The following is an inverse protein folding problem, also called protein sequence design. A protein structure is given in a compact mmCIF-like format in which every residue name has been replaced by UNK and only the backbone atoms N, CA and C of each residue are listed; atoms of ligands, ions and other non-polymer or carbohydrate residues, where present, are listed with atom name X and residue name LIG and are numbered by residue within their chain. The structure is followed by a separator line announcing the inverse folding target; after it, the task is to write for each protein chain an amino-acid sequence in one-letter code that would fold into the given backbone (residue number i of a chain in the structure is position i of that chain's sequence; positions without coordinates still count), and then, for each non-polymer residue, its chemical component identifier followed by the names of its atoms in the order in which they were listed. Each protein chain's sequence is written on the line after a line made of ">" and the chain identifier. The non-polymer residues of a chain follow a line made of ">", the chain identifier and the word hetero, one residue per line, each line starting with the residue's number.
data_IF_935283059201
#
_entry.id   IF_935283059201
#
_cell.length_a   1.000
_cell.length_b   1.000
_cell.length_c   1.000
_cell.angle_alpha   90.00
_cell.angle_beta   90.00
_cell.angle_gamma   90.00
#
_symmetry.space_group_name_H-M   'P 1'
#
loop_
_entity.id
_entity.type
_entity.pdbx_description
1 polymer ?
2 non-polymer ?
3 water ?
#
# COMPACT_ATOMS: atom_id res chain seq x y z
N UNK A 22 -24.32 13.88 -10.05
CA UNK A 22 -24.65 13.75 -8.63
C UNK A 22 -24.42 12.29 -8.18
N UNK A 23 -25.01 11.28 -8.83
CA UNK A 23 -24.74 9.84 -8.62
C UNK A 23 -23.62 9.33 -9.56
N UNK A 24 -22.39 9.20 -9.07
CA UNK A 24 -21.24 8.87 -9.94
C UNK A 24 -20.40 7.76 -9.28
N UNK A 25 -19.54 7.15 -10.07
CA UNK A 25 -18.47 6.25 -9.59
C UNK A 25 -17.50 7.10 -8.79
N UNK A 26 -17.21 6.71 -7.55
CA UNK A 26 -16.22 7.39 -6.69
C UNK A 26 -14.83 7.46 -7.35
N UNK A 27 -14.51 6.56 -8.25
CA UNK A 27 -13.16 6.25 -8.72
C UNK A 27 -12.91 6.78 -10.13
N UNK A 28 -13.90 6.79 -11.01
CA UNK A 28 -13.74 7.31 -12.39
C UNK A 28 -14.76 8.43 -12.71
N UNK A 29 -15.73 8.69 -11.82
CA UNK A 29 -16.73 9.77 -11.93
C UNK A 29 -17.73 9.52 -13.05
N UNK A 30 -17.86 8.30 -13.59
CA UNK A 30 -18.90 7.97 -14.56
C UNK A 30 -20.25 7.95 -13.88
N UNK A 31 -21.31 8.16 -14.68
CA UNK A 31 -22.71 7.98 -14.25
C UNK A 31 -23.22 6.62 -14.66
N UNK A 32 -22.48 5.87 -15.49
CA UNK A 32 -22.95 4.62 -16.15
C UNK A 32 -22.61 3.36 -15.34
N UNK A 33 -23.54 2.41 -15.30
CA UNK A 33 -23.35 1.01 -14.84
C UNK A 33 -22.92 1.00 -13.37
N UNK A 34 -23.59 1.77 -12.53
CA UNK A 34 -23.24 1.95 -11.10
C UNK A 34 -23.85 0.85 -10.23
N UNK A 35 -23.19 0.49 -9.16
CA UNK A 35 -23.77 -0.22 -8.01
C UNK A 35 -23.22 0.39 -6.72
N UNK A 36 -23.88 0.14 -5.58
CA UNK A 36 -23.35 0.52 -4.25
C UNK A 36 -21.99 -0.16 -4.00
N UNK A 37 -21.06 0.61 -3.46
CA UNK A 37 -19.79 0.09 -2.93
C UNK A 37 -20.07 -0.90 -1.78
N UNK A 38 -21.18 -0.75 -1.06
CA UNK A 38 -21.37 -1.43 0.25
C UNK A 38 -22.28 -2.66 0.12
N UNK A 39 -22.82 -2.89 -1.07
CA UNK A 39 -23.69 -4.06 -1.30
C UNK A 39 -22.85 -5.13 -1.93
N UNK A 40 -23.14 -6.39 -1.59
CA UNK A 40 -22.60 -7.51 -2.43
C UNK A 40 -23.09 -7.41 -3.86
N UNK A 41 -22.19 -7.66 -4.79
CA UNK A 41 -22.53 -7.57 -6.21
C UNK A 41 -22.52 -8.99 -6.77
N UNK A 42 -23.69 -9.59 -7.07
CA UNK A 42 -23.69 -10.97 -7.59
C UNK A 42 -23.13 -11.12 -9.02
N UNK A 43 -22.73 -10.04 -9.68
CA UNK A 43 -22.45 -10.04 -11.14
C UNK A 43 -20.96 -10.25 -11.29
N UNK A 44 -20.18 -10.00 -10.24
CA UNK A 44 -18.71 -10.11 -10.26
C UNK A 44 -18.35 -11.13 -9.22
N UNK A 45 -17.78 -12.22 -9.64
CA UNK A 45 -17.07 -13.12 -8.74
C UNK A 45 -15.86 -12.40 -8.18
N UNK A 46 -15.84 -12.16 -6.88
CA UNK A 46 -14.74 -11.43 -6.22
C UNK A 46 -14.20 -12.28 -5.11
N UNK A 47 -12.97 -11.96 -4.77
CA UNK A 47 -12.13 -12.80 -3.91
C UNK A 47 -11.82 -12.05 -2.63
N UNK A 48 -12.20 -10.78 -2.37
CA UNK A 48 -12.09 -10.14 -1.03
C UNK A 48 -13.10 -8.99 -0.95
N UNK A 49 -13.40 -8.43 0.23
CA UNK A 49 -14.43 -7.36 0.30
C UNK A 49 -13.88 -6.09 -0.41
N UNK A 50 -14.78 -5.29 -0.96
CA UNK A 50 -14.36 -4.21 -1.86
C UNK A 50 -13.62 -3.13 -1.07
N UNK A 51 -14.04 -2.71 0.15
CA UNK A 51 -13.27 -1.73 0.89
C UNK A 51 -11.82 -2.18 1.08
N UNK A 52 -11.59 -3.46 1.41
CA UNK A 52 -10.19 -3.94 1.53
C UNK A 52 -9.43 -3.76 0.17
N UNK A 53 -10.08 -4.13 -0.94
CA UNK A 53 -9.43 -4.00 -2.30
C UNK A 53 -9.09 -2.55 -2.60
N UNK A 54 -9.99 -1.64 -2.23
CA UNK A 54 -9.79 -0.20 -2.52
C UNK A 54 -8.57 0.30 -1.73
N UNK A 55 -8.60 -0.01 -0.44
CA UNK A 55 -7.58 0.40 0.52
C UNK A 55 -6.23 -0.09 0.05
N UNK A 56 -6.11 -1.34 -0.38
CA UNK A 56 -4.83 -1.90 -0.80
C UNK A 56 -4.13 -0.98 -1.85
N UNK A 57 -4.89 -0.41 -2.79
CA UNK A 57 -4.35 0.29 -4.00
C UNK A 57 -4.25 1.78 -3.74
N UNK A 58 -5.12 2.36 -2.94
CA UNK A 58 -5.28 3.83 -2.94
C UNK A 58 -5.06 4.38 -1.54
N UNK A 59 -5.12 3.48 -0.52
CA UNK A 59 -5.00 3.86 0.89
C UNK A 59 -6.20 4.68 1.34
N UNK A 60 -7.20 4.87 0.48
CA UNK A 60 -8.52 5.49 0.81
C UNK A 60 -9.34 4.45 1.58
N UNK A 61 -9.86 4.88 2.73
CA UNK A 61 -10.67 4.05 3.62
C UNK A 61 -12.09 4.53 3.41
N UNK A 62 -12.91 3.83 2.65
CA UNK A 62 -14.28 4.25 2.30
C UNK A 62 -15.22 3.74 3.39
N UNK A 63 -16.26 4.46 3.74
CA UNK A 63 -17.30 3.90 4.65
C UNK A 63 -18.61 4.61 4.37
N UNK A 64 -19.71 3.90 4.64
CA UNK A 64 -21.07 4.41 4.45
C UNK A 64 -21.21 5.67 5.30
N UNK A 65 -21.64 6.78 4.71
CA UNK A 65 -21.83 8.05 5.42
C UNK A 65 -20.56 8.88 5.47
N UNK A 66 -19.51 8.61 4.65
CA UNK A 66 -18.29 9.46 4.68
C UNK A 66 -18.51 10.73 3.83
N UNK A 67 -19.68 10.92 3.21
CA UNK A 67 -19.96 12.16 2.46
C UNK A 67 -19.40 12.10 1.03
N UNK A 68 -18.87 10.96 0.60
CA UNK A 68 -18.24 10.79 -0.73
C UNK A 68 -19.18 9.95 -1.54
N UNK A 69 -19.10 9.93 -2.89
CA UNK A 69 -19.97 9.06 -3.67
C UNK A 69 -19.87 7.58 -3.21
N UNK A 70 -21.03 6.93 -3.11
CA UNK A 70 -21.26 5.61 -2.50
C UNK A 70 -21.32 4.50 -3.54
N UNK A 71 -21.03 4.83 -4.80
CA UNK A 71 -21.19 3.94 -5.95
C UNK A 71 -19.85 3.74 -6.65
N UNK A 72 -19.80 2.65 -7.40
CA UNK A 72 -18.65 2.24 -8.25
C UNK A 72 -19.25 1.64 -9.51
N UNK A 73 -18.64 1.92 -10.63
CA UNK A 73 -19.03 1.34 -11.93
C UNK A 73 -18.44 -0.07 -12.01
N UNK A 74 -19.00 -0.85 -12.90
CA UNK A 74 -18.59 -2.25 -13.14
C UNK A 74 -17.12 -2.27 -13.51
N UNK A 75 -16.66 -1.39 -14.40
CA UNK A 75 -15.26 -1.47 -14.86
C UNK A 75 -14.30 -1.19 -13.69
N UNK A 76 -14.55 -0.21 -12.85
CA UNK A 76 -13.74 0.05 -11.65
C UNK A 76 -13.80 -1.18 -10.67
N UNK A 77 -14.96 -1.79 -10.47
CA UNK A 77 -15.06 -3.01 -9.62
C UNK A 77 -14.16 -4.12 -10.19
N UNK A 78 -14.22 -4.31 -11.51
CA UNK A 78 -13.37 -5.33 -12.16
C UNK A 78 -11.90 -5.01 -12.01
N UNK A 79 -11.52 -3.75 -12.17
CA UNK A 79 -10.10 -3.33 -12.03
C UNK A 79 -9.63 -3.59 -10.59
N UNK A 80 -10.44 -3.28 -9.57
CA UNK A 80 -10.03 -3.52 -8.18
C UNK A 80 -9.80 -5.02 -8.01
N UNK A 81 -10.70 -5.84 -8.54
CA UNK A 81 -10.59 -7.31 -8.34
C UNK A 81 -9.32 -7.78 -9.08
N UNK A 82 -9.09 -7.28 -10.26
CA UNK A 82 -7.93 -7.66 -11.09
C UNK A 82 -6.65 -7.31 -10.36
N UNK A 83 -6.53 -6.11 -9.82
CA UNK A 83 -5.32 -5.75 -9.08
C UNK A 83 -5.16 -6.69 -7.86
N UNK A 84 -6.22 -7.04 -7.12
CA UNK A 84 -6.08 -7.94 -5.97
C UNK A 84 -5.55 -9.34 -6.45
N UNK A 85 -6.10 -9.86 -7.54
CA UNK A 85 -5.70 -11.22 -8.03
C UNK A 85 -4.22 -11.21 -8.44
N UNK A 86 -3.81 -10.12 -9.07
CA UNK A 86 -2.40 -9.93 -9.46
C UNK A 86 -1.51 -9.93 -8.22
N UNK A 87 -1.86 -9.16 -7.22
CA UNK A 87 -1.10 -9.09 -5.95
C UNK A 87 -1.00 -10.47 -5.35
N UNK A 88 -2.07 -11.25 -5.33
CA UNK A 88 -2.06 -12.60 -4.76
C UNK A 88 -1.06 -13.48 -5.55
N UNK A 89 -1.01 -13.36 -6.88
CA UNK A 89 -0.04 -14.17 -7.65
C UNK A 89 1.39 -13.73 -7.27
N UNK A 90 1.66 -12.44 -7.25
CA UNK A 90 3.00 -11.90 -6.92
C UNK A 90 3.43 -12.42 -5.55
N UNK A 91 2.50 -12.47 -4.57
CA UNK A 91 2.86 -12.93 -3.21
C UNK A 91 3.13 -14.44 -3.22
N UNK A 92 2.36 -15.22 -3.97
CA UNK A 92 2.62 -16.65 -4.12
C UNK A 92 4.05 -16.85 -4.70
N UNK A 93 4.40 -16.12 -5.75
CA UNK A 93 5.74 -16.23 -6.38
C UNK A 93 6.82 -15.93 -5.34
N UNK A 94 6.64 -14.88 -4.57
CA UNK A 94 7.63 -14.51 -3.53
C UNK A 94 7.77 -15.65 -2.50
N UNK A 95 6.70 -16.22 -1.99
CA UNK A 95 6.74 -17.33 -1.01
C UNK A 95 7.54 -18.52 -1.61
N UNK A 96 7.21 -18.91 -2.83
CA UNK A 96 7.88 -20.06 -3.51
C UNK A 96 9.38 -19.78 -3.69
N UNK A 97 9.75 -18.56 -4.04
CA UNK A 97 11.16 -18.19 -4.27
C UNK A 97 11.85 -18.18 -2.91
N UNK A 98 11.22 -17.63 -1.87
CA UNK A 98 11.90 -17.57 -0.54
C UNK A 98 12.03 -18.97 0.08
N UNK A 99 11.25 -19.94 -0.33
CA UNK A 99 11.26 -21.30 0.24
C UNK A 99 12.25 -22.17 -0.53
N UNK A 100 12.67 -21.74 -1.72
CA UNK A 100 13.52 -22.56 -2.61
C UNK A 100 14.82 -22.97 -1.92
N UNK A 101 15.53 -22.08 -1.20
CA UNK A 101 16.78 -22.46 -0.54
C UNK A 101 16.53 -23.56 0.53
N UNK A 102 15.30 -23.75 1.01
CA UNK A 102 15.05 -24.77 2.04
C UNK A 102 14.90 -26.17 1.43
N UNK A 103 14.58 -26.32 0.14
CA UNK A 103 14.41 -27.67 -0.47
C UNK A 103 15.22 -27.88 -1.74
N UNK A 104 15.58 -26.81 -2.42
CA UNK A 104 16.23 -26.89 -3.73
C UNK A 104 15.28 -27.30 -4.87
N UNK A 105 13.98 -27.37 -4.64
CA UNK A 105 12.99 -27.56 -5.71
C UNK A 105 12.58 -26.19 -6.29
N UNK A 106 13.05 -25.90 -7.50
CA UNK A 106 12.77 -24.64 -8.20
C UNK A 106 11.28 -24.59 -8.57
N UNK A 107 10.56 -23.52 -8.24
CA UNK A 107 9.13 -23.46 -8.54
C UNK A 107 8.86 -23.19 -10.02
N UNK A 108 7.86 -23.88 -10.55
CA UNK A 108 7.44 -23.77 -11.96
C UNK A 108 6.69 -22.45 -12.19
N UNK A 109 6.58 -22.01 -13.47
CA UNK A 109 5.76 -20.84 -13.82
C UNK A 109 4.34 -21.00 -13.25
N UNK A 110 3.76 -19.90 -12.72
CA UNK A 110 2.41 -19.98 -12.12
C UNK A 110 1.36 -19.86 -13.23
N UNK A 111 0.20 -20.49 -12.98
CA UNK A 111 -1.07 -20.28 -13.70
C UNK A 111 -1.51 -18.85 -13.34
N UNK A 112 -1.42 -17.94 -14.30
CA UNK A 112 -1.72 -16.49 -14.18
C UNK A 112 -3.21 -16.34 -13.84
N UNK A 113 -3.62 -15.33 -13.02
CA UNK A 113 -5.03 -15.05 -12.79
C UNK A 113 -5.67 -14.54 -14.10
N UNK A 114 -6.88 -15.00 -14.38
CA UNK A 114 -7.68 -14.45 -15.52
C UNK A 114 -8.06 -13.01 -15.16
N UNK A 115 -7.97 -12.07 -16.08
CA UNK A 115 -8.69 -10.76 -16.01
C UNK A 115 -10.14 -11.04 -15.58
N UNK A 116 -10.66 -10.43 -14.50
CA UNK A 116 -12.09 -10.55 -14.16
C UNK A 116 -13.01 -9.99 -15.25
N UNK A 117 -14.12 -10.67 -15.50
CA UNK A 117 -15.11 -10.31 -16.57
C UNK A 117 -16.45 -10.23 -15.84
N UNK A 118 -17.47 -9.61 -16.39
CA UNK A 118 -18.79 -9.46 -15.71
C UNK A 118 -19.89 -10.47 -16.19
N UNK A 119 -20.49 -11.16 -15.19
CA UNK A 119 -21.87 -11.68 -14.91
C UNK A 119 -21.83 -13.20 -14.60
N UNK B 18 3.56 24.53 -8.22
CA UNK B 18 4.88 24.96 -7.67
C UNK B 18 4.70 26.08 -6.63
N UNK B 19 3.47 26.56 -6.39
CA UNK B 19 3.11 27.39 -5.19
C UNK B 19 3.18 26.52 -3.92
N UNK B 20 2.83 25.24 -4.06
CA UNK B 20 2.98 24.18 -3.03
C UNK B 20 4.49 23.92 -2.79
N UNK B 21 5.34 23.99 -3.83
CA UNK B 21 6.84 23.88 -3.71
C UNK B 21 7.44 25.06 -2.90
N UNK B 22 7.04 25.26 -1.61
CA UNK B 22 7.59 26.23 -0.61
C UNK B 22 8.53 25.46 0.35
N UNK B 23 9.29 26.14 1.24
CA UNK B 23 10.29 25.43 2.10
C UNK B 23 9.63 24.97 3.42
N UNK B 24 8.83 23.93 3.31
CA UNK B 24 8.31 23.17 4.48
C UNK B 24 8.52 21.67 4.27
N UNK B 25 8.35 20.92 5.34
CA UNK B 25 8.25 19.45 5.32
C UNK B 25 6.92 19.11 4.61
N UNK B 26 6.97 18.31 3.55
CA UNK B 26 5.76 17.87 2.82
C UNK B 26 4.75 17.16 3.75
N UNK B 27 5.19 16.57 4.86
CA UNK B 27 4.42 15.59 5.66
C UNK B 27 3.88 16.25 6.95
N UNK B 28 4.64 17.13 7.60
CA UNK B 28 4.11 17.82 8.85
C UNK B 28 4.10 19.36 8.70
N UNK B 29 4.61 19.91 7.60
CA UNK B 29 4.54 21.34 7.24
C UNK B 29 5.48 22.19 8.13
N UNK B 30 6.39 21.61 8.91
CA UNK B 30 7.40 22.42 9.65
C UNK B 30 8.38 23.08 8.66
N UNK B 31 8.97 24.19 9.11
CA UNK B 31 10.06 24.88 8.37
C UNK B 31 11.41 24.44 8.92
N UNK B 32 11.43 23.72 10.05
CA UNK B 32 12.66 23.41 10.81
C UNK B 32 13.31 22.07 10.37
N UNK B 33 14.64 22.08 10.33
CA UNK B 33 15.51 20.88 10.21
C UNK B 33 15.19 20.14 8.91
N UNK B 34 15.07 20.87 7.80
CA UNK B 34 14.66 20.30 6.50
C UNK B 34 15.88 19.77 5.75
N UNK B 35 15.68 18.71 4.98
CA UNK B 35 16.59 18.36 3.86
C UNK B 35 15.74 17.87 2.70
N UNK B 36 16.36 17.71 1.55
CA UNK B 36 15.74 17.15 0.35
C UNK B 36 15.22 15.72 0.64
N UNK B 37 14.04 15.44 0.12
CA UNK B 37 13.49 14.06 0.11
C UNK B 37 14.40 13.17 -0.77
N UNK B 38 15.14 13.74 -1.72
CA UNK B 38 15.89 12.98 -2.77
C UNK B 38 17.39 12.88 -2.43
N UNK B 39 17.83 13.37 -1.27
CA UNK B 39 19.28 13.39 -0.91
C UNK B 39 19.82 11.95 -0.86
N UNK B 40 20.91 11.71 -1.61
CA UNK B 40 21.52 10.41 -1.97
C UNK B 40 21.66 9.49 -0.73
N UNK B 47 19.34 0.18 0.84
CA UNK B 47 18.13 -0.71 0.85
C UNK B 47 17.05 0.02 0.01
N UNK B 48 15.89 0.24 0.60
CA UNK B 48 14.82 1.09 0.06
C UNK B 48 15.18 2.58 0.26
N UNK B 49 15.15 3.37 -0.81
CA UNK B 49 15.33 4.84 -0.70
C UNK B 49 14.08 5.44 -0.01
N UNK B 50 14.14 6.71 0.36
CA UNK B 50 13.03 7.36 1.07
C UNK B 50 11.75 7.43 0.20
N UNK B 51 11.77 7.79 -1.11
CA UNK B 51 10.56 7.70 -1.93
C UNK B 51 9.85 6.33 -1.82
N UNK B 52 10.63 5.25 -1.86
CA UNK B 52 10.04 3.89 -1.73
C UNK B 52 9.39 3.73 -0.34
N UNK B 53 10.03 4.19 0.71
CA UNK B 53 9.50 4.11 2.09
C UNK B 53 8.22 4.91 2.21
N UNK B 54 8.17 6.08 1.59
CA UNK B 54 7.00 6.96 1.62
C UNK B 54 5.84 6.20 0.95
N UNK B 55 6.09 5.67 -0.26
CA UNK B 55 5.06 4.88 -0.95
C UNK B 55 4.57 3.72 -0.06
N UNK B 56 5.49 3.00 0.54
CA UNK B 56 5.15 1.78 1.31
C UNK B 56 4.22 2.16 2.49
N UNK B 57 4.50 3.28 3.17
CA UNK B 57 3.83 3.67 4.42
C UNK B 57 2.56 4.52 4.15
N UNK B 58 2.52 5.29 3.07
CA UNK B 58 1.40 6.27 2.87
C UNK B 58 0.73 6.16 1.52
N UNK B 59 1.32 5.42 0.55
CA UNK B 59 0.83 5.30 -0.83
C UNK B 59 0.97 6.63 -1.57
N UNK B 60 1.74 7.57 -1.04
CA UNK B 60 2.02 8.88 -1.72
C UNK B 60 3.21 8.68 -2.65
N UNK B 61 3.02 9.05 -3.90
CA UNK B 61 4.08 9.12 -4.92
C UNK B 61 4.87 10.42 -4.79
N UNK B 62 6.18 10.37 -4.51
CA UNK B 62 6.98 11.62 -4.54
C UNK B 62 7.99 11.45 -5.68
N UNK B 63 8.21 12.49 -6.46
CA UNK B 63 9.36 12.54 -7.41
C UNK B 63 9.78 13.99 -7.58
N UNK B 64 11.06 14.15 -7.88
CA UNK B 64 11.67 15.49 -8.09
C UNK B 64 10.91 16.16 -9.24
N UNK B 65 10.42 17.37 -9.01
CA UNK B 65 9.61 18.14 -9.95
C UNK B 65 8.14 17.79 -9.92
N UNK B 66 7.58 17.13 -8.89
CA UNK B 66 6.13 16.79 -8.86
C UNK B 66 5.29 18.01 -8.45
N UNK B 67 5.92 19.15 -8.14
CA UNK B 67 5.18 20.39 -7.84
C UNK B 67 4.70 20.44 -6.40
N UNK B 68 5.11 19.49 -5.56
CA UNK B 68 4.77 19.50 -4.12
C UNK B 68 6.06 19.79 -3.40
N UNK B 69 6.06 20.18 -2.11
CA UNK B 69 7.32 20.35 -1.37
C UNK B 69 8.24 19.13 -1.50
N UNK B 70 9.53 19.41 -1.65
CA UNK B 70 10.59 18.46 -1.96
C UNK B 70 11.48 18.25 -0.76
N UNK B 71 11.02 18.73 0.38
CA UNK B 71 11.76 18.64 1.65
C UNK B 71 10.98 17.83 2.69
N UNK B 72 11.75 17.31 3.63
CA UNK B 72 11.25 16.51 4.77
C UNK B 72 12.10 16.89 5.98
N UNK B 73 11.47 17.04 7.13
CA UNK B 73 12.17 17.29 8.38
C UNK B 73 12.82 15.99 8.86
N UNK B 74 13.83 16.13 9.70
CA UNK B 74 14.52 14.97 10.31
C UNK B 74 13.52 14.04 10.98
N UNK B 75 12.60 14.59 11.74
CA UNK B 75 11.65 13.79 12.55
C UNK B 75 10.78 12.95 11.63
N UNK B 76 10.23 13.53 10.55
CA UNK B 76 9.40 12.80 9.57
C UNK B 76 10.27 11.75 8.87
N UNK B 77 11.52 12.05 8.53
CA UNK B 77 12.41 11.04 7.91
C UNK B 77 12.60 9.87 8.89
N UNK B 78 12.83 10.15 10.17
CA UNK B 78 13.01 9.05 11.16
C UNK B 78 11.72 8.28 11.33
N UNK B 79 10.56 8.93 11.35
CA UNK B 79 9.24 8.25 11.44
C UNK B 79 9.03 7.36 10.20
N UNK B 80 9.37 7.81 8.99
CA UNK B 80 9.28 6.91 7.81
C UNK B 80 10.19 5.69 8.02
N UNK B 81 11.40 5.91 8.48
CA UNK B 81 12.38 4.80 8.65
C UNK B 81 11.84 3.87 9.72
N UNK B 82 11.32 4.41 10.82
CA UNK B 82 10.72 3.61 11.92
C UNK B 82 9.54 2.79 11.40
N UNK B 83 8.60 3.40 10.70
CA UNK B 83 7.42 2.65 10.23
C UNK B 83 7.89 1.61 9.20
N UNK B 84 8.86 1.91 8.37
CA UNK B 84 9.33 0.97 7.33
C UNK B 84 10.00 -0.25 8.02
N UNK B 85 10.77 -0.03 9.08
CA UNK B 85 11.40 -1.13 9.85
C UNK B 85 10.29 -1.95 10.50
N UNK B 86 9.19 -1.34 10.93
CA UNK B 86 8.06 -2.09 11.49
C UNK B 86 7.47 -3.00 10.43
N UNK B 87 7.19 -2.45 9.26
CA UNK B 87 6.66 -3.24 8.13
C UNK B 87 7.64 -4.41 7.81
N UNK B 88 8.93 -4.15 7.79
CA UNK B 88 9.97 -5.18 7.49
C UNK B 88 9.92 -6.26 8.57
N UNK B 89 9.75 -5.90 9.84
CA UNK B 89 9.66 -6.91 10.93
C UNK B 89 8.41 -7.74 10.72
N UNK B 90 7.26 -7.11 10.41
CA UNK B 90 5.97 -7.85 10.20
C UNK B 90 6.19 -8.89 9.08
N UNK B 91 6.87 -8.48 8.02
CA UNK B 91 7.08 -9.38 6.83
C UNK B 91 8.04 -10.53 7.24
N UNK B 92 9.08 -10.24 7.99
CA UNK B 92 10.07 -11.26 8.45
C UNK B 92 9.34 -12.29 9.33
N UNK B 93 8.46 -11.83 10.23
CA UNK B 93 7.63 -12.70 11.07
C UNK B 93 6.81 -13.59 10.16
N UNK B 94 6.19 -13.03 9.14
CA UNK B 94 5.32 -13.86 8.26
C UNK B 94 6.17 -14.93 7.53
N UNK B 95 7.32 -14.58 6.98
CA UNK B 95 8.23 -15.50 6.27
C UNK B 95 8.63 -16.65 7.23
N UNK B 96 9.02 -16.32 8.46
CA UNK B 96 9.52 -17.29 9.45
C UNK B 96 8.36 -18.21 9.86
N UNK B 97 7.14 -17.66 10.01
CA UNK B 97 5.97 -18.47 10.37
C UNK B 97 5.65 -19.42 9.22
N UNK B 98 5.75 -18.95 7.99
CA UNK B 98 5.39 -19.79 6.83
C UNK B 98 6.46 -20.84 6.57
N UNK B 99 7.67 -20.67 7.06
CA UNK B 99 8.79 -21.65 6.91
C UNK B 99 8.64 -22.77 7.94
N UNK B 100 7.95 -22.54 9.06
CA UNK B 100 7.89 -23.53 10.16
C UNK B 100 7.33 -24.87 9.67
N UNK B 101 6.26 -24.93 8.86
CA UNK B 101 5.77 -26.21 8.36
C UNK B 101 6.79 -26.95 7.46
N UNK B 102 7.74 -26.24 6.86
CA UNK B 102 8.77 -26.86 6.01
C UNK B 102 9.96 -27.26 6.85
N UNK B 103 10.41 -26.43 7.79
CA UNK B 103 11.69 -26.68 8.51
C UNK B 103 11.43 -27.37 9.85
N UNK B 104 10.26 -27.17 10.45
CA UNK B 104 10.00 -27.63 11.82
C UNK B 104 10.67 -26.82 12.89
N UNK B 105 11.30 -25.71 12.57
CA UNK B 105 11.91 -24.81 13.56
C UNK B 105 10.93 -23.68 13.84
N UNK B 106 10.50 -23.58 15.08
CA UNK B 106 9.65 -22.43 15.51
C UNK B 106 10.54 -21.21 15.64
N UNK B 107 10.18 -20.05 15.06
CA UNK B 107 11.07 -18.88 15.13
C UNK B 107 11.02 -18.22 16.51
N UNK B 108 12.13 -17.68 16.93
CA UNK B 108 12.23 -16.90 18.16
C UNK B 108 11.69 -15.49 17.96
N UNK B 109 11.28 -14.83 19.07
CA UNK B 109 10.80 -13.45 19.03
C UNK B 109 11.81 -12.51 18.34
N UNK B 110 11.27 -11.56 17.58
CA UNK B 110 12.01 -10.50 16.87
C UNK B 110 12.10 -9.22 17.73
N UNK B 111 13.17 -8.46 17.49
CA UNK B 111 13.46 -7.09 17.99
C UNK B 111 12.45 -6.12 17.37
N UNK B 112 11.59 -5.52 18.18
CA UNK B 112 10.69 -4.42 17.76
C UNK B 112 11.51 -3.15 17.50
N UNK B 113 11.21 -2.35 16.46
CA UNK B 113 11.74 -0.98 16.38
C UNK B 113 11.10 -0.13 17.48
N UNK B 114 11.88 0.73 18.16
CA UNK B 114 11.34 1.65 19.22
C UNK B 114 11.15 3.05 18.62
N UNK B 115 10.02 3.72 18.92
CA UNK B 115 9.62 5.05 18.38
C UNK B 115 10.74 6.08 18.58
N UNK B 116 11.15 6.90 17.56
CA UNK B 116 12.28 7.84 17.71
C UNK B 116 12.12 8.93 18.79
N UNK C 21 5.50 -20.57 21.55
CA UNK C 21 5.13 -21.93 21.00
C UNK C 21 3.83 -21.89 20.14
N UNK C 22 2.69 -21.59 20.75
CA UNK C 22 1.28 -21.88 20.30
C UNK C 22 0.59 -20.52 19.97
N UNK C 23 0.47 -19.66 20.98
CA UNK C 23 -0.06 -18.27 20.92
C UNK C 23 1.17 -17.35 20.90
N UNK C 24 1.42 -16.70 19.76
CA UNK C 24 2.43 -15.62 19.67
C UNK C 24 1.81 -14.43 18.95
N UNK C 25 2.49 -13.29 19.04
CA UNK C 25 2.19 -12.07 18.26
C UNK C 25 2.50 -12.40 16.80
N UNK C 26 1.51 -12.22 15.91
CA UNK C 26 1.70 -12.43 14.47
C UNK C 26 2.87 -11.64 13.88
N UNK C 27 3.25 -10.53 14.46
CA UNK C 27 4.13 -9.49 13.84
C UNK C 27 5.51 -9.52 14.46
N UNK C 28 5.65 -9.81 15.77
CA UNK C 28 7.01 -9.89 16.39
C UNK C 28 7.33 -11.28 17.00
N UNK C 29 6.37 -12.20 17.02
CA UNK C 29 6.51 -13.60 17.47
C UNK C 29 6.70 -13.71 18.98
N UNK C 30 6.47 -12.65 19.76
CA UNK C 30 6.58 -12.73 21.24
C UNK C 30 5.39 -13.53 21.76
N UNK C 31 5.58 -14.11 22.94
CA UNK C 31 4.51 -14.82 23.69
C UNK C 31 3.95 -13.87 24.76
N UNK C 32 4.57 -12.70 24.98
CA UNK C 32 4.23 -11.76 26.09
C UNK C 32 3.16 -10.72 25.72
N UNK C 33 2.27 -10.43 26.68
CA UNK C 33 1.32 -9.27 26.64
C UNK C 33 0.41 -9.37 25.42
N UNK C 34 -0.13 -10.56 25.15
CA UNK C 34 -0.94 -10.82 23.92
C UNK C 34 -2.40 -10.45 24.13
N UNK C 35 -3.08 -10.05 23.07
CA UNK C 35 -4.54 -10.14 22.97
C UNK C 35 -4.92 -10.52 21.54
N UNK C 36 -6.19 -10.86 21.31
CA UNK C 36 -6.72 -11.18 19.97
C UNK C 36 -6.58 -9.95 19.06
N UNK C 37 -6.17 -10.18 17.82
CA UNK C 37 -6.22 -9.15 16.75
C UNK C 37 -7.67 -8.74 16.51
N UNK C 38 -8.64 -9.62 16.76
CA UNK C 38 -10.06 -9.45 16.37
C UNK C 38 -10.86 -9.17 17.66
N UNK C 39 -12.20 -9.37 17.69
CA UNK C 39 -12.93 -9.52 18.99
C UNK C 39 -14.00 -10.61 18.87
N UNK C 48 -9.41 3.53 14.06
CA UNK C 48 -9.74 2.45 13.10
C UNK C 48 -9.52 1.07 13.75
N UNK C 49 -10.26 0.04 13.33
CA UNK C 49 -10.10 -1.35 13.85
C UNK C 49 -8.69 -1.88 13.44
N UNK C 50 -8.17 -2.83 14.18
CA UNK C 50 -6.76 -3.22 14.00
C UNK C 50 -6.54 -3.91 12.66
N UNK C 51 -7.42 -4.81 12.16
CA UNK C 51 -7.27 -5.33 10.79
C UNK C 51 -7.04 -4.25 9.75
N UNK C 52 -7.84 -3.19 9.85
CA UNK C 52 -7.70 -2.06 8.91
C UNK C 52 -6.31 -1.43 9.06
N UNK C 53 -5.87 -1.14 10.30
CA UNK C 53 -4.54 -0.56 10.58
C UNK C 53 -3.43 -1.45 10.01
N UNK C 54 -3.57 -2.76 10.15
CA UNK C 54 -2.53 -3.72 9.65
C UNK C 54 -2.46 -3.63 8.14
N UNK C 55 -3.59 -3.69 7.48
CA UNK C 55 -3.64 -3.54 5.99
C UNK C 55 -3.04 -2.15 5.63
N UNK C 56 -3.46 -1.10 6.35
CA UNK C 56 -3.08 0.29 6.01
C UNK C 56 -1.55 0.42 6.03
N UNK C 57 -0.87 -0.22 7.00
CA UNK C 57 0.59 -0.02 7.22
C UNK C 57 1.45 -1.10 6.54
N UNK C 58 0.95 -2.31 6.37
CA UNK C 58 1.82 -3.43 5.88
C UNK C 58 1.25 -4.09 4.64
N UNK C 59 -0.01 -3.80 4.30
CA UNK C 59 -0.72 -4.40 3.16
C UNK C 59 -0.91 -5.92 3.38
N UNK C 60 -0.71 -6.41 4.62
CA UNK C 60 -1.07 -7.80 5.02
C UNK C 60 -2.60 -7.89 5.28
N UNK C 61 -3.28 -8.82 4.66
CA UNK C 61 -4.70 -9.14 4.92
C UNK C 61 -4.81 -10.18 6.04
N UNK C 62 -5.30 -9.86 7.20
CA UNK C 62 -5.46 -10.84 8.30
C UNK C 62 -6.93 -11.14 8.39
N UNK C 63 -7.34 -12.36 8.65
CA UNK C 63 -8.77 -12.66 8.98
C UNK C 63 -8.82 -13.87 9.90
N UNK C 64 -9.86 -13.95 10.71
CA UNK C 64 -10.03 -15.04 11.67
C UNK C 64 -10.15 -16.34 10.85
N UNK C 65 -9.38 -17.34 11.21
CA UNK C 65 -9.31 -18.63 10.50
C UNK C 65 -8.35 -18.59 9.31
N UNK C 66 -7.42 -17.65 9.20
CA UNK C 66 -6.51 -17.61 8.01
C UNK C 66 -5.34 -18.57 8.17
N UNK C 67 -5.26 -19.33 9.25
CA UNK C 67 -4.17 -20.30 9.42
C UNK C 67 -2.98 -19.68 10.12
N UNK C 68 -3.00 -18.39 10.44
CA UNK C 68 -1.79 -17.70 10.97
C UNK C 68 -2.11 -17.28 12.38
N UNK C 69 -1.14 -16.89 13.21
CA UNK C 69 -1.44 -16.42 14.55
C UNK C 69 -2.48 -15.29 14.60
N UNK C 70 -3.37 -15.36 15.56
CA UNK C 70 -4.54 -14.48 15.69
C UNK C 70 -4.37 -13.48 16.83
N UNK C 71 -3.16 -13.37 17.35
CA UNK C 71 -2.83 -12.50 18.50
C UNK C 71 -1.80 -11.43 18.10
N UNK C 72 -1.74 -10.38 18.88
CA UNK C 72 -0.79 -9.25 18.74
C UNK C 72 -0.41 -8.79 20.13
N UNK C 73 0.84 -8.43 20.31
CA UNK C 73 1.34 -7.92 21.61
C UNK C 73 0.96 -6.45 21.73
N UNK C 74 1.02 -5.94 22.97
CA UNK C 74 0.62 -4.52 23.22
C UNK C 74 1.55 -3.62 22.39
N UNK C 75 2.84 -3.87 22.43
CA UNK C 75 3.83 -3.02 21.72
C UNK C 75 3.53 -2.97 20.21
N UNK C 76 3.28 -4.10 19.55
CA UNK C 76 2.90 -4.13 18.11
C UNK C 76 1.57 -3.38 17.90
N UNK C 77 0.59 -3.57 18.75
CA UNK C 77 -0.70 -2.83 18.63
C UNK C 77 -0.44 -1.32 18.71
N UNK C 78 0.41 -0.88 19.62
CA UNK C 78 0.73 0.57 19.76
C UNK C 78 1.51 1.04 18.55
N UNK C 79 2.43 0.22 18.03
CA UNK C 79 3.19 0.57 16.80
C UNK C 79 2.23 0.71 15.62
N UNK C 80 1.25 -0.17 15.46
CA UNK C 80 0.25 -0.01 14.38
C UNK C 80 -0.50 1.29 14.59
N UNK C 81 -0.91 1.59 15.81
CA UNK C 81 -1.69 2.83 16.06
C UNK C 81 -0.81 4.03 15.66
N UNK C 82 0.43 4.04 16.11
CA UNK C 82 1.37 5.15 15.83
C UNK C 82 1.62 5.28 14.32
N UNK C 83 1.88 4.19 13.62
CA UNK C 83 2.11 4.26 12.16
C UNK C 83 0.83 4.73 11.48
N UNK C 84 -0.33 4.29 11.90
CA UNK C 84 -1.62 4.71 11.28
C UNK C 84 -1.80 6.24 11.46
N UNK C 85 -1.49 6.76 12.64
CA UNK C 85 -1.68 8.22 12.93
C UNK C 85 -0.67 9.01 12.08
N UNK C 86 0.55 8.48 11.88
CA UNK C 86 1.55 9.17 11.03
C UNK C 86 1.01 9.23 9.60
N UNK C 87 0.52 8.11 9.09
CA UNK C 87 -0.03 8.03 7.73
C UNK C 87 -1.18 9.02 7.60
N UNK C 88 -2.06 9.07 8.61
CA UNK C 88 -3.18 10.04 8.62
C UNK C 88 -2.66 11.48 8.54
N UNK C 89 -1.63 11.82 9.29
CA UNK C 89 -1.08 13.20 9.28
C UNK C 89 -0.50 13.48 7.89
N UNK C 90 0.26 12.56 7.29
CA UNK C 90 0.84 12.76 5.93
C UNK C 90 -0.30 13.05 4.93
N UNK C 91 -1.41 12.31 5.05
CA UNK C 91 -2.56 12.49 4.12
C UNK C 91 -3.20 13.87 4.33
N UNK C 92 -3.31 14.27 5.59
CA UNK C 92 -3.96 15.56 5.95
C UNK C 92 -3.06 16.68 5.44
N UNK C 93 -1.76 16.57 5.62
CA UNK C 93 -0.75 17.54 5.12
C UNK C 93 -0.88 17.67 3.62
N UNK C 94 -1.04 16.57 2.90
CA UNK C 94 -1.20 16.69 1.42
C UNK C 94 -2.47 17.45 1.07
N UNK C 95 -3.60 17.12 1.69
CA UNK C 95 -4.88 17.82 1.42
C UNK C 95 -4.72 19.33 1.72
N UNK C 96 -4.12 19.68 2.85
CA UNK C 96 -3.94 21.09 3.27
C UNK C 96 -3.05 21.83 2.27
N UNK C 97 -1.96 21.19 1.81
CA UNK C 97 -1.07 21.77 0.77
C UNK C 97 -1.87 21.96 -0.51
N UNK C 98 -2.65 20.94 -0.92
CA UNK C 98 -3.32 21.00 -2.24
C UNK C 98 -4.44 22.02 -2.22
N UNK C 99 -5.00 22.40 -1.05
CA UNK C 99 -6.12 23.38 -1.05
C UNK C 99 -5.56 24.81 -1.06
N UNK C 100 -4.28 25.00 -0.69
CA UNK C 100 -3.69 26.33 -0.53
C UNK C 100 -3.82 27.18 -1.80
N UNK C 101 -3.52 26.65 -3.01
CA UNK C 101 -3.65 27.45 -4.24
C UNK C 101 -5.10 27.87 -4.50
N UNK C 102 -6.07 27.16 -3.98
CA UNK C 102 -7.51 27.47 -4.21
C UNK C 102 -7.99 28.51 -3.20
N UNK C 103 -7.40 28.62 -2.01
CA UNK C 103 -7.98 29.45 -0.91
C UNK C 103 -7.00 30.53 -0.44
N UNK C 104 -5.70 30.38 -0.65
CA UNK C 104 -4.67 31.22 -0.03
C UNK C 104 -4.50 31.02 1.47
N UNK C 105 -5.09 30.01 2.10
CA UNK C 105 -4.81 29.71 3.53
C UNK C 105 -3.60 28.78 3.71
N UNK C 106 -2.43 29.33 4.02
CA UNK C 106 -1.21 28.51 4.22
C UNK C 106 -1.39 27.72 5.52
N UNK C 107 -1.25 26.37 5.50
CA UNK C 107 -1.42 25.62 6.73
C UNK C 107 -0.14 25.74 7.59
N UNK C 108 -0.35 25.90 8.89
CA UNK C 108 0.73 25.94 9.89
C UNK C 108 1.21 24.52 10.18
N UNK C 109 2.42 24.39 10.77
CA UNK C 109 3.00 23.12 11.16
C UNK C 109 1.99 22.26 11.94
N UNK C 110 2.00 20.95 11.70
CA UNK C 110 1.03 20.00 12.28
C UNK C 110 1.62 19.45 13.56
N UNK C 111 0.75 19.10 14.51
CA UNK C 111 1.14 18.37 15.75
C UNK C 111 1.39 16.94 15.31
N UNK C 112 2.66 16.49 15.27
CA UNK C 112 3.05 15.10 14.96
C UNK C 112 2.38 14.15 15.96
N UNK C 113 1.98 12.92 15.57
CA UNK C 113 1.44 11.97 16.54
C UNK C 113 2.55 11.51 17.49
N UNK C 114 2.24 11.45 18.78
CA UNK C 114 3.15 10.91 19.83
C UNK C 114 2.82 9.42 19.92
N UNK C 115 3.78 8.55 20.28
CA UNK C 115 3.54 7.12 20.61
C UNK C 115 2.37 7.04 21.60
N UNK C 116 1.27 6.29 21.32
CA UNK C 116 0.08 6.31 22.18
C UNK C 116 0.33 5.73 23.58
N UNK C 117 -0.38 6.26 24.58
CA UNK C 117 -0.32 5.78 26.00
C UNK C 117 -0.70 4.29 26.04
N UNK C 118 0.00 3.52 26.90
CA UNK C 118 -0.15 2.05 27.03
C UNK C 118 -1.47 1.71 27.73
N UNK D 22 16.62 -20.54 -13.53
CA UNK D 22 17.70 -19.58 -13.14
C UNK D 22 17.27 -18.13 -13.42
N UNK D 23 16.91 -17.76 -14.66
CA UNK D 23 16.38 -16.43 -15.03
C UNK D 23 14.86 -16.51 -15.11
N UNK D 24 14.12 -15.96 -14.14
CA UNK D 24 12.64 -16.00 -14.22
C UNK D 24 12.06 -14.59 -13.89
N UNK D 25 10.81 -14.41 -14.23
CA UNK D 25 10.01 -13.24 -13.79
C UNK D 25 9.80 -13.39 -12.29
N UNK D 26 10.20 -12.41 -11.48
CA UNK D 26 10.00 -12.44 -10.02
C UNK D 26 8.53 -12.62 -9.63
N UNK D 27 7.56 -12.30 -10.50
CA UNK D 27 6.14 -12.16 -10.12
C UNK D 27 5.33 -13.31 -10.60
N UNK D 28 5.61 -13.87 -11.80
CA UNK D 28 4.87 -15.07 -12.26
C UNK D 28 5.79 -16.30 -12.50
N UNK D 29 7.10 -16.13 -12.36
CA UNK D 29 8.10 -17.24 -12.44
C UNK D 29 8.27 -17.77 -13.87
N UNK D 30 7.77 -17.08 -14.90
CA UNK D 30 8.03 -17.50 -16.32
C UNK D 30 9.49 -17.23 -16.67
N UNK D 31 9.95 -17.98 -17.66
CA UNK D 31 11.29 -17.81 -18.28
C UNK D 31 11.15 -16.95 -19.54
N UNK D 32 9.93 -16.69 -20.02
CA UNK D 32 9.65 -16.07 -21.35
C UNK D 32 9.58 -14.53 -21.27
N UNK D 33 10.17 -13.86 -22.25
CA UNK D 33 9.95 -12.43 -22.61
C UNK D 33 10.40 -11.58 -21.42
N UNK D 34 11.56 -11.87 -20.86
CA UNK D 34 12.07 -11.22 -19.64
C UNK D 34 12.83 -9.95 -19.96
N UNK D 35 12.87 -9.01 -19.03
CA UNK D 35 13.88 -7.95 -19.01
C UNK D 35 14.12 -7.51 -17.58
N UNK D 36 15.15 -6.72 -17.34
CA UNK D 36 15.53 -6.25 -16.00
C UNK D 36 14.40 -5.38 -15.42
N UNK D 37 14.09 -5.59 -14.15
CA UNK D 37 13.20 -4.69 -13.37
C UNK D 37 13.84 -3.31 -13.29
N UNK D 38 15.17 -3.19 -13.37
CA UNK D 38 15.91 -1.93 -13.03
C UNK D 38 16.33 -1.16 -14.29
N UNK D 39 15.98 -1.66 -15.45
CA UNK D 39 16.33 -1.09 -16.77
C UNK D 39 15.27 -0.01 -17.10
N UNK D 40 15.69 1.24 -17.33
CA UNK D 40 14.81 2.37 -17.75
C UNK D 40 14.11 2.01 -19.07
N UNK D 46 8.34 8.61 -17.08
CA UNK D 46 7.24 8.13 -16.21
C UNK D 46 7.46 8.71 -14.80
N UNK D 47 6.39 9.19 -14.14
CA UNK D 47 6.47 9.79 -12.78
C UNK D 47 7.29 8.79 -11.91
N UNK D 48 6.88 7.54 -11.91
CA UNK D 48 7.25 6.50 -10.93
C UNK D 48 8.04 5.42 -11.66
N UNK D 49 9.18 5.01 -11.15
CA UNK D 49 9.95 3.85 -11.70
C UNK D 49 9.19 2.55 -11.40
N UNK D 50 9.60 1.44 -11.96
CA UNK D 50 8.89 0.16 -11.78
C UNK D 50 8.95 -0.31 -10.31
N UNK D 51 10.08 -0.23 -9.58
CA UNK D 51 10.09 -0.56 -8.15
C UNK D 51 9.00 0.18 -7.36
N UNK D 52 8.81 1.46 -7.65
CA UNK D 52 7.76 2.26 -6.97
C UNK D 52 6.37 1.70 -7.31
N UNK D 53 6.13 1.37 -8.57
CA UNK D 53 4.85 0.81 -9.06
C UNK D 53 4.59 -0.51 -8.37
N UNK D 54 5.63 -1.34 -8.25
CA UNK D 54 5.46 -2.69 -7.64
C UNK D 54 5.07 -2.50 -6.18
N UNK D 55 5.77 -1.65 -5.47
CA UNK D 55 5.42 -1.31 -4.07
C UNK D 55 3.96 -0.83 -3.99
N UNK D 56 3.57 0.08 -4.84
CA UNK D 56 2.24 0.71 -4.77
C UNK D 56 1.16 -0.37 -4.94
N UNK D 57 1.38 -1.35 -5.82
CA UNK D 57 0.33 -2.32 -6.18
C UNK D 57 0.38 -3.57 -5.31
N UNK D 58 1.55 -4.00 -4.89
CA UNK D 58 1.68 -5.31 -4.17
C UNK D 58 2.34 -5.19 -2.79
N UNK D 59 2.96 -4.05 -2.46
CA UNK D 59 3.68 -3.81 -1.18
C UNK D 59 4.94 -4.69 -1.13
N UNK D 60 5.37 -5.25 -2.29
CA UNK D 60 6.68 -5.97 -2.40
C UNK D 60 7.81 -4.94 -2.60
N UNK D 61 8.83 -5.05 -1.76
CA UNK D 61 10.09 -4.29 -1.89
C UNK D 61 11.06 -4.96 -2.89
N UNK D 62 11.47 -4.25 -3.92
CA UNK D 62 12.50 -4.76 -4.87
C UNK D 62 13.62 -3.73 -4.89
N UNK D 63 14.87 -4.18 -4.82
CA UNK D 63 16.04 -3.32 -5.11
C UNK D 63 17.16 -4.17 -5.68
N UNK D 64 17.99 -3.54 -6.49
CA UNK D 64 19.15 -4.21 -7.14
C UNK D 64 20.04 -4.78 -6.02
N UNK D 65 20.34 -6.08 -6.10
CA UNK D 65 21.16 -6.80 -5.12
C UNK D 65 20.33 -7.30 -3.92
N UNK D 66 19.00 -7.41 -4.01
CA UNK D 66 18.19 -7.88 -2.84
C UNK D 66 18.20 -9.41 -2.75
N UNK D 67 18.89 -10.11 -3.65
CA UNK D 67 18.99 -11.57 -3.60
C UNK D 67 17.86 -12.28 -4.29
N UNK D 68 16.89 -11.56 -4.85
CA UNK D 68 15.68 -12.17 -5.47
C UNK D 68 15.79 -11.96 -6.97
N UNK D 69 15.02 -12.69 -7.80
CA UNK D 69 15.09 -12.51 -9.25
C UNK D 69 14.92 -11.04 -9.66
N UNK D 70 15.73 -10.60 -10.62
CA UNK D 70 15.94 -9.19 -11.00
C UNK D 70 15.21 -8.85 -12.30
N UNK D 71 14.43 -9.79 -12.78
CA UNK D 71 13.73 -9.72 -14.08
C UNK D 71 12.20 -9.77 -13.87
N UNK D 72 11.50 -9.32 -14.89
CA UNK D 72 10.03 -9.30 -15.01
C UNK D 72 9.69 -9.53 -16.46
N UNK D 73 8.68 -10.31 -16.71
CA UNK D 73 8.11 -10.54 -18.04
C UNK D 73 7.30 -9.33 -18.50
N UNK D 74 7.16 -9.19 -19.80
CA UNK D 74 6.45 -8.04 -20.42
C UNK D 74 5.03 -7.97 -19.86
N UNK D 75 4.32 -9.09 -19.76
CA UNK D 75 2.93 -9.14 -19.34
C UNK D 75 2.80 -8.61 -17.90
N UNK D 76 3.64 -9.05 -16.96
CA UNK D 76 3.69 -8.57 -15.58
C UNK D 76 4.04 -7.05 -15.59
N UNK D 77 4.99 -6.61 -16.38
CA UNK D 77 5.34 -5.17 -16.46
C UNK D 77 4.11 -4.38 -16.91
N UNK D 78 3.41 -4.86 -17.94
CA UNK D 78 2.27 -4.06 -18.46
C UNK D 78 1.14 -4.09 -17.43
N UNK D 79 0.94 -5.21 -16.70
CA UNK D 79 -0.11 -5.24 -15.68
C UNK D 79 0.25 -4.27 -14.53
N UNK D 80 1.52 -4.17 -14.11
CA UNK D 80 1.91 -3.17 -13.09
C UNK D 80 1.55 -1.76 -13.62
N UNK D 81 1.92 -1.45 -14.86
CA UNK D 81 1.67 -0.11 -15.41
C UNK D 81 0.16 0.16 -15.43
N UNK D 82 -0.63 -0.83 -15.87
CA UNK D 82 -2.10 -0.72 -15.94
C UNK D 82 -2.67 -0.45 -14.55
N UNK D 83 -2.28 -1.24 -13.56
CA UNK D 83 -2.80 -1.09 -12.19
C UNK D 83 -2.36 0.28 -11.67
N UNK D 84 -1.16 0.71 -11.95
CA UNK D 84 -0.64 1.99 -11.40
C UNK D 84 -1.45 3.16 -12.02
N UNK D 85 -1.79 3.07 -13.30
CA UNK D 85 -2.61 4.14 -13.97
C UNK D 85 -4.01 4.14 -13.33
N UNK D 86 -4.54 2.96 -12.95
CA UNK D 86 -5.80 2.87 -12.21
C UNK D 86 -5.70 3.65 -10.89
N UNK D 87 -4.67 3.36 -10.11
CA UNK D 87 -4.43 4.02 -8.82
C UNK D 87 -4.35 5.56 -9.04
N UNK D 88 -3.65 6.02 -10.07
CA UNK D 88 -3.50 7.46 -10.37
C UNK D 88 -4.88 8.04 -10.69
N UNK D 89 -5.71 7.35 -11.44
CA UNK D 89 -7.06 7.84 -11.79
C UNK D 89 -7.88 7.96 -10.51
N UNK D 90 -7.86 6.93 -9.63
CA UNK D 90 -8.63 6.91 -8.37
C UNK D 90 -8.23 8.13 -7.56
N UNK D 91 -6.94 8.45 -7.50
CA UNK D 91 -6.44 9.56 -6.68
C UNK D 91 -6.91 10.91 -7.31
N UNK D 92 -6.89 11.03 -8.63
CA UNK D 92 -7.37 12.25 -9.31
C UNK D 92 -8.88 12.43 -8.97
N UNK D 93 -9.69 11.39 -9.07
CA UNK D 93 -11.13 11.41 -8.71
C UNK D 93 -11.31 11.89 -7.28
N UNK D 94 -10.52 11.37 -6.35
CA UNK D 94 -10.61 11.73 -4.95
C UNK D 94 -10.31 13.22 -4.79
N UNK D 95 -9.23 13.74 -5.40
CA UNK D 95 -8.86 15.16 -5.23
C UNK D 95 -10.00 16.03 -5.80
N UNK D 96 -10.48 15.71 -6.99
CA UNK D 96 -11.53 16.55 -7.66
C UNK D 96 -12.83 16.55 -6.84
N UNK D 97 -13.21 15.41 -6.27
CA UNK D 97 -14.43 15.29 -5.45
C UNK D 97 -14.22 16.13 -4.21
N UNK D 98 -13.08 16.00 -3.55
CA UNK D 98 -12.86 16.68 -2.28
C UNK D 98 -12.82 18.20 -2.49
N UNK D 99 -12.35 18.66 -3.62
CA UNK D 99 -12.15 20.09 -3.91
C UNK D 99 -13.43 20.69 -4.48
N UNK D 100 -14.39 19.90 -4.92
CA UNK D 100 -15.61 20.41 -5.56
C UNK D 100 -16.33 21.47 -4.70
N UNK D 101 -16.48 21.29 -3.38
CA UNK D 101 -17.10 22.31 -2.53
C UNK D 101 -16.31 23.61 -2.48
N UNK D 102 -14.99 23.60 -2.79
CA UNK D 102 -14.25 24.88 -2.93
C UNK D 102 -14.40 25.43 -4.37
N UNK D 103 -14.36 24.59 -5.41
CA UNK D 103 -14.25 25.15 -6.79
C UNK D 103 -15.63 25.40 -7.40
N UNK D 104 -16.63 24.62 -7.00
CA UNK D 104 -17.99 24.62 -7.58
C UNK D 104 -18.03 24.05 -8.99
N UNK D 105 -16.99 23.37 -9.46
CA UNK D 105 -16.99 22.84 -10.85
C UNK D 105 -17.14 21.34 -10.72
N UNK D 106 -18.28 20.73 -11.08
CA UNK D 106 -18.49 19.27 -10.91
C UNK D 106 -17.56 18.55 -11.91
N UNK D 107 -16.72 17.61 -11.43
CA UNK D 107 -15.70 17.04 -12.33
C UNK D 107 -16.30 16.08 -13.34
N UNK D 108 -15.81 16.15 -14.59
CA UNK D 108 -16.30 15.27 -15.68
C UNK D 108 -15.74 13.85 -15.51
N UNK D 109 -16.36 12.85 -16.12
CA UNK D 109 -15.87 11.46 -16.05
C UNK D 109 -14.41 11.37 -16.52
N UNK D 110 -13.59 10.55 -15.89
CA UNK D 110 -12.16 10.41 -16.19
C UNK D 110 -11.96 9.31 -17.27
N UNK D 111 -10.82 9.30 -17.93
CA UNK D 111 -10.43 8.16 -18.85
C UNK D 111 -10.03 6.93 -18.01
N UNK D 112 -10.79 5.84 -18.13
CA UNK D 112 -10.44 4.55 -17.47
C UNK D 112 -9.27 3.93 -18.23
N UNK D 113 -8.22 3.38 -17.54
CA UNK D 113 -7.13 2.69 -18.25
C UNK D 113 -7.67 1.38 -18.85
N UNK D 114 -7.31 1.10 -20.10
CA UNK D 114 -7.92 0.04 -20.95
C UNK D 114 -6.99 -1.19 -20.94
N UNK D 115 -7.37 -2.22 -21.69
CA UNK D 115 -6.80 -3.59 -21.67
C UNK D 115 -5.28 -3.53 -21.79
N UNK D 116 -4.51 -4.12 -20.84
CA UNK D 116 -3.06 -4.32 -21.05
C UNK D 116 -2.81 -5.26 -22.24
X LIG E 1 -15.60 3.79 -12.32
X LIG F 1 8.02 16.76 9.13
X LIG G 1 4.44 -7.98 18.75
X LIG H 1 5.65 -12.34 -15.13
#
# INVERSE_FOLDING_TARGET
>A
SGSPEFNMAAKLEVREAMLTEKRVCRFCLTEQKLASIFEENPRVKTTANLPLQIMAITAIEVYAGDGMPGHICLECRLLFEHCYRFKQMCKRAETLLRQYPLTGNWPSPLEKPRAPISS
>B
SGSPEFNMAAKLEVREAMLTEKRVCRFCLTEQKLASIFEENPRVKTTANLPLQIMAITAIEVYAGDGMPGHICLECRLLFEHCYRFKQMCKRAETLLRQYPLTGNWPSPLEKPRAPISS
>C
SGSPEFNMAAKLEVREAMLTEKRVCRFCLTEQKLASIFEENPRVKTTANLPLQIMAITAIEVYAGDGMPGHICLECRLLFEHCYRFKQMCKRAETLLRQYPLTGNWPSPLEKPRAPISS
>D
SGSPEFNMAAKLEVREAMLTEKRVCRFCLTEQKLASIFEENPRVKTTANLPLQIMAITAIEVYAGDGMPGHICLECRLLFEHCYRFKQMCKRAETLLRQYPLTGNWPSPLEKPRAPISS
>E hetero
1 ZN ZN
>F hetero
1 ZN ZN
>G hetero
1 ZN ZN
>H hetero
1 ZN ZN
#
